data_IF_305650066435
#
_entry.id   IF_305650066435
#
_cell.length_a   1.000
_cell.length_b   1.000
_cell.length_c   1.000
_cell.angle_alpha   90.00
_cell.angle_beta   90.00
_cell.angle_gamma   90.00
#
_symmetry.space_group_name_H-M   'P 1'
#
loop_
_entity.id
_entity.type
_entity.pdbx_description
1 polymer ?
#
# COMPACT_ATOMS: atom_id res chain seq x y z
N UNK A 1 -4.37 13.67 -18.66
CA UNK A 1 -5.62 14.05 -17.07
C UNK A 1 -4.56 15.18 -16.24
N UNK A 2 -5.50 15.65 -15.81
CA UNK A 2 -5.40 17.04 -14.80
C UNK A 2 -5.14 16.53 -13.66
N UNK A 3 -4.07 16.55 -12.91
CA UNK A 3 -4.24 16.10 -11.23
C UNK A 3 -3.96 16.59 -9.99
N UNK A 4 -4.65 17.72 -10.55
CA UNK A 4 -4.87 19.22 -9.31
C UNK A 4 -4.94 18.86 -7.93
N UNK A 5 -5.94 17.58 -7.69
CA UNK A 5 -6.33 17.01 -6.34
C UNK A 5 -4.91 16.34 -5.69
N UNK A 6 -4.39 15.30 -6.56
CA UNK A 6 -2.94 14.64 -6.10
C UNK A 6 -2.09 15.88 -5.82
N UNK A 7 -1.77 16.54 -6.84
CA UNK A 7 -0.74 17.59 -6.65
C UNK A 7 -1.04 18.56 -5.42
N UNK A 8 -2.31 18.84 -5.25
CA UNK A 8 -2.61 19.45 -3.81
C UNK A 8 -2.05 18.96 -2.61
N UNK A 9 -2.56 17.80 -2.44
CA UNK A 9 -2.45 16.69 -1.53
C UNK A 9 -0.98 16.16 -1.48
N UNK A 10 -0.02 15.80 -2.65
CA UNK A 10 1.87 15.97 -2.09
C UNK A 10 2.13 17.47 -1.91
N UNK A 11 2.08 18.66 -2.47
CA UNK A 11 2.41 19.71 -1.66
C UNK A 11 2.17 20.06 -0.18
N UNK A 12 0.91 19.50 -0.05
CA UNK A 12 0.37 19.71 1.51
C UNK A 12 1.43 18.80 2.42
N UNK A 13 1.16 17.33 2.06
CA UNK A 13 2.09 15.99 2.64
C UNK A 13 3.79 17.21 2.76
N UNK A 14 4.10 17.65 2.18
CA UNK A 14 5.11 18.09 2.32
C UNK A 14 5.64 19.58 3.12
N UNK A 15 4.62 20.34 3.59
CA UNK A 15 4.78 21.61 3.98
C UNK A 15 4.37 20.78 5.43
N UNK A 16 3.73 19.54 5.98
CA UNK A 16 3.82 19.25 7.11
C UNK A 16 4.96 18.37 7.77
N UNK A 17 5.53 17.97 6.61
CA UNK A 17 7.07 16.91 7.31
C UNK A 17 7.70 17.74 7.34
N UNK A 18 7.80 18.97 6.95
CA UNK A 18 9.18 20.42 6.86
C UNK A 18 8.57 20.85 8.36
N UNK A 19 7.82 20.97 9.25
CA UNK A 19 7.42 21.83 10.24
C UNK A 19 7.61 20.46 11.51
N UNK A 20 8.00 19.45 11.41
CA UNK A 20 8.28 18.30 12.53
C UNK A 20 9.96 18.47 12.74
N UNK A 21 10.46 19.24 11.79
CA UNK A 21 11.95 19.45 11.45
C UNK A 21 12.52 20.67 12.80
N UNK A 22 11.51 21.64 12.79
CA UNK A 22 12.34 23.19 13.86
C UNK A 22 11.47 23.10 14.37
N UNK A 23 12.29 22.50 15.52
CA UNK A 23 12.28 22.54 17.17
C UNK A 23 13.77 22.59 17.32
N UNK A 24 14.01 23.57 17.37
CA UNK A 24 15.62 23.92 18.31
C UNK A 24 16.62 23.97 16.76
N UNK A 25 16.95 25.28 16.42
CA UNK A 25 18.40 25.45 15.91
C UNK A 25 18.27 27.24 15.48
N UNK A 26 18.27 28.17 16.07
CA UNK A 26 18.86 29.14 15.37
C UNK A 26 20.50 28.97 15.10
N UNK A 27 20.16 29.37 13.55
CA UNK A 27 21.44 29.92 13.24
C UNK A 27 21.02 31.12 11.66
N UNK A 28 21.17 32.52 11.61
CA UNK A 28 21.41 33.14 10.12
C UNK A 28 22.21 32.66 9.39
N UNK A 29 21.70 31.87 8.25
CA UNK A 29 22.49 31.74 6.88
C UNK A 29 22.04 30.67 5.86
N UNK A 30 20.85 30.78 5.71
CA UNK A 30 19.86 29.72 5.15
C UNK A 30 19.18 30.36 3.80
N UNK A 31 19.72 31.32 3.26
CA UNK A 31 18.49 32.09 2.04
C UNK A 31 18.78 31.69 0.65
N UNK A 32 19.77 30.65 0.39
CA UNK A 32 20.44 29.78 -0.68
C UNK A 32 19.66 28.55 -0.64
N UNK A 33 19.96 27.90 0.27
CA UNK A 33 19.81 26.26 0.45
C UNK A 33 17.77 26.09 0.41
N UNK A 34 17.84 26.75 1.16
CA UNK A 34 15.73 26.84 0.55
C UNK A 34 15.25 27.07 -0.49
N UNK A 35 16.20 27.87 -1.17
CA UNK A 35 15.65 27.74 -2.67
C UNK A 35 15.69 27.20 -3.49
N UNK A 36 17.47 26.61 -3.20
CA UNK A 36 17.35 24.75 -3.92
C UNK A 36 16.23 23.87 -3.41
N UNK A 37 16.54 23.37 -2.11
CA UNK A 37 15.60 22.88 -1.42
C UNK A 37 14.07 22.42 -1.85
N UNK A 38 13.97 23.99 -2.13
CA UNK A 38 11.93 23.87 -3.36
C UNK A 38 12.01 23.90 -4.36
N UNK A 39 13.24 24.15 -5.17
CA UNK A 39 13.29 24.01 -6.62
C UNK A 39 13.10 22.39 -6.91
N UNK A 40 14.19 21.47 -6.15
CA UNK A 40 14.35 20.29 -6.16
C UNK A 40 12.74 19.42 -5.61
N UNK A 41 12.45 20.01 -5.01
CA UNK A 41 10.54 19.52 -4.50
C UNK A 41 10.26 19.71 -5.26
N UNK A 42 10.06 21.36 -6.25
CA UNK A 42 9.10 21.12 -7.15
C UNK A 42 8.75 20.50 -8.88
N UNK A 43 10.63 20.19 -8.68
CA UNK A 43 10.31 18.85 -9.87
C UNK A 43 10.38 17.46 -9.11
N UNK A 44 10.55 17.20 -8.21
CA UNK A 44 10.14 15.99 -7.93
C UNK A 44 8.55 15.68 -7.34
N UNK A 45 7.69 16.77 -7.26
CA UNK A 45 6.08 16.81 -7.16
C UNK A 45 5.80 16.14 -9.09
N UNK A 46 6.66 17.49 -9.71
CA UNK A 46 6.31 17.24 -11.33
C UNK A 46 6.61 15.92 -11.82
N UNK A 47 7.67 15.15 -11.41
CA UNK A 47 8.00 14.05 -12.08
C UNK A 47 6.88 12.90 -11.55
N UNK A 48 6.39 13.43 -10.17
CA UNK A 48 5.55 12.26 -10.15
C UNK A 48 3.94 12.22 -10.57
N UNK A 49 3.83 13.71 -10.71
CA UNK A 49 2.27 13.82 -11.43
C UNK A 49 2.53 13.37 -13.27
N UNK A 50 4.00 13.27 -13.59
CA UNK A 50 4.07 12.75 -14.61
C UNK A 50 3.70 11.29 -14.68
N UNK A 51 4.24 10.23 -13.66
CA UNK A 51 4.56 9.21 -13.81
C UNK A 51 2.73 9.18 -13.15
N UNK A 52 1.94 9.70 -12.35
CA UNK A 52 0.70 9.50 -11.96
C UNK A 52 -0.27 9.36 -13.45
N UNK A 53 0.26 10.27 -14.08
CA UNK A 53 -0.58 10.41 -15.30
C UNK A 53 -0.58 9.80 -16.45
N UNK A 54 0.18 9.45 -16.82
CA UNK A 54 0.72 8.05 -17.49
C UNK A 54 0.15 6.50 -16.92
N UNK A 55 -0.02 6.50 -15.51
CA UNK A 55 -0.35 5.16 -14.90
C UNK A 55 -2.26 5.19 -14.89
N UNK A 56 -2.68 6.36 -15.27
CA UNK A 56 -3.98 6.29 -15.00
C UNK A 56 -4.10 5.96 -16.46
N UNK A 57 -3.79 7.00 -17.82
CA UNK A 57 -3.95 7.03 -19.17
C UNK A 57 -4.03 5.30 -19.58
N UNK A 58 -2.87 4.74 -18.67
CA UNK A 58 -2.92 3.34 -19.10
C UNK A 58 -3.62 2.35 -18.39
N UNK A 59 -4.41 2.78 -17.23
CA UNK A 59 -5.39 2.16 -16.44
C UNK A 59 -6.89 1.97 -17.32
N UNK A 60 -7.01 3.32 -17.25
CA UNK A 60 -8.34 3.66 -18.53
C UNK A 60 -8.28 2.65 -19.59
N UNK A 61 -6.97 2.79 -20.36
CA UNK A 61 -6.69 1.83 -21.88
C UNK A 61 -7.11 -0.04 -21.51
N UNK A 62 -6.36 -0.13 -20.37
CA UNK A 62 -6.48 -1.58 -20.18
C UNK A 62 -7.56 -1.95 -19.59
N UNK A 63 -8.70 -1.63 -18.91
CA UNK A 63 -9.41 -1.48 -18.09
C UNK A 63 -10.60 -1.62 -19.34
N UNK A 64 -10.61 -0.73 -20.12
CA UNK A 64 -11.67 -1.29 -21.33
C UNK A 64 -11.81 -2.84 -22.12
N UNK A 65 -10.58 -3.37 -21.53
CA UNK A 65 -10.14 -4.40 -22.18
C UNK A 65 -10.28 -6.02 -21.67
N UNK A 66 -9.93 -5.68 -20.18
CA UNK A 66 -9.63 -6.31 -19.09
C UNK A 66 -10.64 -6.19 -17.04
N UNK A 67 -11.13 -5.24 -17.69
CA UNK A 67 -12.18 -5.01 -16.27
C UNK A 67 -10.93 -4.95 -14.72
N UNK A 68 -9.97 -3.96 -14.43
CA UNK A 68 -9.08 -3.61 -13.49
C UNK A 68 -9.18 -3.29 -12.66
N UNK A 69 -10.67 -2.43 -12.34
CA UNK A 69 -11.63 -1.48 -11.62
C UNK A 69 -12.66 -0.72 -12.39
N UNK A 70 -14.06 -1.21 -10.84
CA UNK A 70 -14.69 -0.33 -11.07
C UNK A 70 -14.83 1.41 -11.03
N UNK A 71 -13.73 2.07 -10.98
CA UNK A 71 -13.64 3.22 -10.78
C UNK A 71 -12.70 4.12 -11.79
N UNK A 72 -12.91 4.73 -13.12
CA UNK A 72 -12.76 5.35 -14.25
C UNK A 72 -12.65 6.96 -14.61
N UNK A 73 -13.42 7.42 -13.75
CA UNK A 73 -13.39 8.82 -14.14
C UNK A 73 -12.31 9.81 -13.12
N UNK A 74 -11.75 10.77 -13.96
CA UNK A 74 -10.46 11.23 -13.55
C UNK A 74 -10.37 11.32 -11.92
N UNK A 75 -11.63 12.00 -11.47
CA UNK A 75 -11.19 12.94 -10.01
C UNK A 75 -11.12 11.58 -9.19
N UNK A 76 -11.78 10.57 -9.71
CA UNK A 76 -12.19 8.98 -8.48
C UNK A 76 -11.41 8.78 -8.71
N UNK A 77 -10.95 8.31 -9.73
CA UNK A 77 -9.54 7.67 -9.54
C UNK A 77 -8.24 8.59 -8.92
N UNK A 78 -8.07 10.10 -9.08
CA UNK A 78 -7.06 10.46 -8.20
C UNK A 78 -7.22 10.24 -6.78
N UNK A 79 -8.87 10.44 -5.81
CA UNK A 79 -9.23 10.67 -5.07
C UNK A 79 -9.05 9.10 -4.41
N UNK A 80 -9.73 8.02 -5.03
CA UNK A 80 -9.74 6.79 -4.38
C UNK A 80 -8.86 5.90 -4.78
N UNK A 81 -8.35 5.38 -5.99
CA UNK A 81 -6.61 5.45 -6.28
C UNK A 81 -5.62 5.41 -5.57
N UNK A 82 -5.31 7.19 -6.23
CA UNK A 82 -3.74 7.41 -6.00
C UNK A 82 -3.94 8.20 -4.63
N UNK A 83 -4.77 9.31 -4.37
CA UNK A 83 -4.74 9.55 -2.55
C UNK A 83 -5.24 8.62 -1.71
N UNK A 84 -5.78 7.73 -1.87
CA UNK A 84 -6.08 6.75 -0.56
C UNK A 84 -5.11 5.82 -0.75
N UNK A 85 -4.38 5.46 -2.04
CA UNK A 85 -3.26 4.66 -1.61
C UNK A 85 -2.18 5.14 -0.75
N UNK A 86 -1.65 6.41 -0.94
CA UNK A 86 -0.84 7.34 -0.62
C UNK A 86 -0.75 7.88 0.99
N UNK A 87 -2.03 7.85 1.32
CA UNK A 87 -2.61 8.64 2.33
C UNK A 87 -1.54 8.29 3.47
N UNK A 88 -1.47 6.62 4.17
CA UNK A 88 -0.72 5.95 4.68
C UNK A 88 1.13 5.46 4.56
N UNK A 89 1.21 6.16 3.76
CA UNK A 89 2.61 6.41 3.46
C UNK A 89 3.71 6.15 4.29
N UNK A 90 3.28 7.48 5.64
CA UNK A 90 3.98 7.41 7.00
C UNK A 90 4.16 6.66 7.97
N UNK A 91 3.40 5.14 7.98
CA UNK A 91 3.35 4.18 8.49
C UNK A 91 3.91 3.07 8.03
N UNK A 92 4.92 3.26 6.22
CA UNK A 92 5.70 2.08 5.94
C UNK A 92 7.04 2.52 7.33
N UNK A 93 7.14 3.41 7.49
CA UNK A 93 8.56 3.88 8.24
C UNK A 93 9.82 3.60 7.45
N UNK A 94 10.19 2.87 8.48
CA UNK A 94 11.71 1.69 8.14
C UNK A 94 11.96 0.17 7.84
N UNK A 95 10.47 0.42 7.10
CA UNK A 95 10.23 -1.08 6.21
C UNK A 95 11.05 -1.23 4.82
N UNK A 96 11.77 -2.20 4.22
CA UNK A 96 12.45 -1.63 3.26
C UNK A 96 11.84 -2.24 2.08
N UNK A 97 11.26 -3.38 2.37
CA UNK A 97 10.92 -4.54 1.87
C UNK A 97 9.47 -5.06 2.18
N UNK A 98 8.41 -4.45 1.15
CA UNK A 98 6.92 -4.85 1.48
C UNK A 98 6.31 -5.77 0.31
N UNK A 99 5.62 -6.44 0.72
CA UNK A 99 4.74 -7.39 -0.46
C UNK A 99 3.43 -7.06 -0.34
N UNK A 100 2.58 -6.68 -1.28
CA UNK A 100 1.27 -6.21 -1.72
C UNK A 100 0.40 -7.76 -2.36
N UNK A 101 -0.02 -8.40 -0.99
CA UNK A 101 -1.40 -9.71 -1.65
C UNK A 101 -2.41 -8.97 -2.58
N UNK A 102 -2.70 -9.76 -3.40
CA UNK A 102 -3.73 -9.53 -3.93
C UNK A 102 -4.12 -7.81 -4.79
N UNK A 103 -2.95 -7.84 -5.18
CA UNK A 103 -2.48 -5.85 -5.55
C UNK A 103 -2.91 -5.59 -6.75
N UNK A 104 -4.28 -6.43 -7.14
CA UNK A 104 -5.15 -5.83 -8.52
C UNK A 104 -4.60 -5.34 -9.28
N UNK A 105 -5.11 -3.67 -9.69
CA UNK A 105 -4.26 -3.25 -11.02
C UNK A 105 -3.04 -2.42 -10.58
N UNK A 106 -2.32 -2.51 -8.89
CA UNK A 106 -1.38 -2.16 -8.57
C UNK A 106 -1.62 -1.31 -7.66
N UNK A 107 -2.88 -1.52 -6.75
CA UNK A 107 -3.27 -0.65 -5.75
C UNK A 107 -3.27 -1.17 -4.09
N UNK A 108 -2.66 -0.83 -3.51
CA UNK A 108 -2.12 0.96 -3.10
C UNK A 108 -0.29 0.69 -3.47
N UNK A 109 0.03 -0.44 -4.31
CA UNK A 109 1.32 -0.39 -4.07
C UNK A 109 2.33 0.35 -5.14
N UNK A 110 2.02 0.43 -6.53
CA UNK A 110 2.31 1.46 -7.43
C UNK A 110 2.23 2.73 -6.78
N UNK A 111 1.69 3.44 -6.62
CA UNK A 111 1.25 4.26 -6.02
C UNK A 111 2.28 5.15 -4.83
N UNK A 112 2.69 3.82 -3.76
CA UNK A 112 3.61 3.75 -2.71
C UNK A 112 5.16 3.77 -3.41
N UNK A 113 5.54 2.59 -3.96
CA UNK A 113 6.49 2.75 -4.61
C UNK A 113 7.12 3.92 -5.31
N UNK A 114 5.84 4.66 -6.38
CA UNK A 114 6.60 5.57 -7.06
C UNK A 114 7.38 6.97 -5.83
N UNK A 115 6.25 7.03 -4.81
CA UNK A 115 6.77 8.36 -3.84
C UNK A 115 8.00 7.53 -3.08
N UNK A 116 8.45 6.25 -3.15
CA UNK A 116 9.23 5.42 -2.28
C UNK A 116 10.36 4.76 -3.06
N UNK A 117 11.35 5.20 -3.64
CA UNK A 117 12.43 4.37 -4.64
C UNK A 117 13.45 3.67 -4.03
N UNK A 118 13.62 3.81 -2.90
CA UNK A 118 14.49 3.18 -1.87
C UNK A 118 13.96 2.20 -0.68
N UNK A 119 12.66 1.61 -1.16
CA UNK A 119 11.76 0.37 -0.49
C UNK A 119 11.30 -0.38 -1.74
N UNK A 120 11.72 -1.54 -1.62
CA UNK A 120 11.29 -2.77 -2.51
C UNK A 120 9.93 -3.48 -2.55
N UNK A 121 9.12 -3.48 -3.29
CA UNK A 121 7.29 -3.81 -3.63
C UNK A 121 7.22 -5.03 -4.33
N UNK A 122 6.98 -5.80 -3.60
CA UNK A 122 7.04 -7.09 -4.50
C UNK A 122 5.25 -7.35 -4.23
N UNK A 123 4.55 -7.39 -5.66
CA UNK A 123 3.19 -7.16 -5.86
C UNK A 123 2.84 -8.86 -6.29
N UNK A 124 1.69 -8.96 -5.64
CA UNK A 124 1.35 -10.91 -6.07
C UNK A 124 -0.07 -10.79 -6.70
N UNK A 125 -0.45 -11.75 -7.09
CA UNK A 125 -2.03 -11.96 -7.83
C UNK A 125 -1.89 -12.84 -8.48
N UNK A 126 -3.14 -13.55 -8.01
CA UNK A 126 -3.57 -14.61 -9.03
C UNK A 126 -3.78 -15.00 -9.88
N UNK A 127 -4.44 -13.32 -10.72
CA UNK A 127 -4.98 -13.12 -11.43
C UNK A 127 -4.18 -13.07 -13.06
N UNK A 128 -3.57 -13.38 -13.91
CA UNK A 128 -2.19 -13.46 -14.70
C UNK A 128 -2.70 -12.21 -15.62
N UNK A 129 -3.70 -11.51 -15.64
CA UNK A 129 -3.86 -10.64 -16.95
C UNK A 129 -3.90 -8.91 -15.78
N UNK A 130 -3.92 -9.44 -14.80
CA UNK A 130 -3.56 -7.98 -13.80
C UNK A 130 -2.29 -7.91 -13.93
N UNK A 131 -1.53 -8.71 -13.44
CA UNK A 131 0.51 -9.09 -13.63
C UNK A 131 0.93 -8.58 -14.74
N UNK A 132 0.32 -8.93 -15.73
CA UNK A 132 0.41 -8.20 -17.28
C UNK A 132 0.87 -7.25 -17.32
N UNK A 133 -0.75 -6.41 -16.68
CA UNK A 133 -0.98 -4.95 -16.87
C UNK A 133 0.31 -4.22 -16.15
N UNK A 134 0.47 -4.50 -14.27
CA UNK A 134 1.11 -4.36 -13.98
C UNK A 134 2.94 -4.31 -14.35
N UNK A 135 3.16 -5.45 -14.74
CA UNK A 135 4.81 -5.60 -15.60
C UNK A 135 4.84 -4.36 -16.66
N UNK A 136 3.25 -4.05 -17.32
CA UNK A 136 3.63 -2.84 -18.45
C UNK A 136 3.52 -1.88 -17.59
N UNK A 137 2.68 -1.41 -16.71
CA UNK A 137 3.21 -0.37 -15.86
C UNK A 137 4.70 0.02 -14.96
N UNK A 138 4.96 -1.35 -14.82
CA UNK A 138 6.49 -1.10 -13.78
C UNK A 138 7.28 -0.76 -15.16
N UNK A 139 7.62 -1.28 -16.37
CA UNK A 139 8.60 -0.82 -17.72
C UNK A 139 7.87 0.41 -18.04
N UNK A 140 7.17 0.83 -18.52
CA UNK A 140 6.20 2.09 -18.69
C UNK A 140 6.88 3.48 -17.62
N UNK A 141 6.73 3.29 -16.38
CA UNK A 141 7.26 4.50 -15.29
C UNK A 141 8.59 4.04 -14.85
N UNK A 142 9.55 3.33 -15.21
CA UNK A 142 10.97 3.10 -14.95
C UNK A 142 10.70 2.87 -13.46
N UNK A 143 10.39 1.83 -12.93
CA UNK A 143 10.24 1.24 -12.21
C UNK A 143 10.90 0.14 -10.98
N UNK A 144 12.36 0.51 -10.93
CA UNK A 144 13.26 0.12 -10.30
C UNK A 144 13.00 -1.01 -9.42
N UNK A 145 12.35 -0.66 -8.56
CA UNK A 145 11.65 -0.71 -6.89
C UNK A 145 10.60 -1.82 -7.13
N UNK A 146 10.04 -2.57 -7.91
CA UNK A 146 8.56 -3.26 -8.08
C UNK A 146 8.86 -4.39 -8.76
N UNK A 147 8.60 -5.17 -8.21
CA UNK A 147 8.66 -6.94 -8.84
C UNK A 147 7.17 -7.26 -9.09
N UNK A 148 6.55 -7.91 -9.94
CA UNK A 148 5.08 -8.58 -9.86
C UNK A 148 5.10 -9.98 -10.43
N UNK A 149 4.37 -10.45 -9.08
CA UNK A 149 4.42 -12.37 -9.31
C UNK A 149 2.59 -12.94 -9.87
N UNK A 150 3.08 -13.29 -10.60
CA UNK A 150 1.93 -14.48 -11.45
C UNK A 150 1.60 -15.38 -10.33
N UNK A 151 0.87 -15.78 -8.94
CA UNK A 151 0.93 -16.75 -7.39
C UNK A 151 -0.57 -16.67 -7.28
N UNK A 152 -0.65 -17.36 -6.67
CA UNK A 152 -1.76 -17.61 -5.45
C UNK A 152 -0.97 -17.71 -4.28
N UNK A 153 -1.34 -17.03 -3.37
CA UNK A 153 -0.56 -16.35 -1.74
C UNK A 153 -0.02 -17.32 -1.16
N UNK A 154 -1.00 -18.87 -1.03
CA UNK A 154 -1.00 -19.82 -0.35
C UNK A 154 0.59 -20.63 -1.28
N UNK A 155 0.84 -20.57 -2.19
CA UNK A 155 1.59 -21.07 -3.10
C UNK A 155 3.08 -20.44 -3.15
N UNK A 156 2.69 -19.03 -2.79
CA UNK A 156 3.69 -17.84 -2.99
C UNK A 156 4.28 -17.95 -1.31
N UNK A 157 3.51 -17.94 -0.38
CA UNK A 157 4.10 -17.96 1.16
C UNK A 157 5.16 -19.41 1.31
N UNK A 158 4.96 -20.55 0.44
CA UNK A 158 5.80 -21.64 1.01
C UNK A 158 7.58 -21.10 0.35
N UNK A 159 7.61 -20.84 -0.37
CA UNK A 159 8.98 -20.39 -0.88
C UNK A 159 8.91 -18.56 -0.16
N UNK A 160 8.35 -17.91 0.58
CA UNK A 160 8.32 -16.59 1.08
C UNK A 160 7.91 -16.43 2.47
N UNK A 161 8.41 -17.47 2.89
CA UNK A 161 8.09 -17.61 4.84
C UNK A 161 9.00 -16.16 5.34
N UNK A 162 8.00 -15.73 6.30
CA UNK A 162 9.17 -14.31 7.13
C UNK A 162 9.60 -13.58 6.29
N UNK A 163 9.32 -13.05 5.13
CA UNK A 163 10.45 -12.43 4.14
C UNK A 163 10.71 -11.40 3.89
N UNK A 164 9.57 -10.48 4.19
CA UNK A 164 9.01 -8.94 4.18
C UNK A 164 8.80 -8.52 5.90
N UNK A 165 9.41 -7.05 5.53
CA UNK A 165 9.51 -6.37 6.86
C UNK A 165 7.75 -5.74 6.94
N UNK A 166 6.87 -5.74 5.75
CA UNK A 166 5.81 -5.48 6.09
C UNK A 166 5.06 -6.02 4.97
N UNK A 167 3.72 -6.35 4.95
CA UNK A 167 2.79 -6.20 4.17
C UNK A 167 1.81 -4.79 3.91
N UNK A 168 1.44 -4.90 2.79
CA UNK A 168 0.24 -4.25 2.31
C UNK A 168 -0.95 -4.68 1.84
N UNK A 169 -2.32 -4.42 2.01
CA UNK A 169 -3.61 -4.75 1.16
C UNK A 169 -4.31 -4.04 1.41
N UNK A 170 -5.02 -4.07 0.17
CA UNK A 170 -6.58 -3.58 0.15
C UNK A 170 -7.50 -4.02 -0.83
N UNK A 171 -8.90 -4.17 -0.62
CA UNK A 171 -9.88 -4.70 -0.86
C UNK A 171 -9.68 -6.17 -0.74
N UNK A 172 -8.77 -7.13 -0.63
CA UNK A 172 -8.49 -8.82 -0.66
C UNK A 172 -9.53 -9.42 -0.08
N UNK A 173 -9.79 -9.32 0.88
CA UNK A 173 -10.42 -10.02 1.85
C UNK A 173 -10.84 -9.37 3.17
N UNK A 174 -12.25 -10.29 3.67
CA UNK A 174 -12.26 -9.71 5.14
C UNK A 174 -11.10 -10.15 6.27
N UNK A 175 -10.68 -9.53 7.29
CA UNK A 175 -10.03 -9.52 8.30
C UNK A 175 -9.14 -10.57 8.59
N UNK A 176 -10.36 -11.70 8.92
CA UNK A 176 -9.40 -12.72 9.27
C UNK A 176 -8.69 -13.46 8.00
N UNK A 177 -8.90 -13.24 7.28
CA UNK A 177 -8.81 -14.52 6.18
C UNK A 177 -7.46 -13.33 5.26
N UNK A 178 -7.39 -12.33 5.62
CA UNK A 178 -6.10 -11.24 5.39
C UNK A 178 -5.26 -11.46 6.39
N UNK A 179 -5.43 -11.45 7.52
CA UNK A 179 -4.31 -12.12 8.66
C UNK A 179 -3.83 -13.32 7.79
N UNK A 180 -4.62 -13.88 7.55
CA UNK A 180 -3.94 -15.33 7.32
C UNK A 180 -3.22 -15.74 6.31
N UNK A 181 -3.50 -14.71 5.04
CA UNK A 181 -2.56 -14.75 4.28
C UNK A 181 -1.25 -14.17 4.39
N UNK A 182 -1.17 -12.93 5.29
CA UNK A 182 -0.18 -12.02 5.15
C UNK A 182 0.99 -12.18 6.07
N UNK A 183 0.34 -12.32 7.86
CA UNK A 183 1.17 -12.80 8.34
C UNK A 183 2.65 -13.98 8.71
N UNK A 184 1.83 -15.03 7.86
CA UNK A 184 3.04 -16.06 7.69
C UNK A 184 4.57 -15.59 6.30
N UNK A 185 4.12 -14.24 5.85
CA UNK A 185 4.98 -13.58 5.07
C UNK A 185 6.03 -12.65 5.53
N UNK A 186 5.30 -12.13 7.04
CA UNK A 186 6.05 -10.96 7.72
C UNK A 186 7.16 -11.96 8.69
N UNK A 187 8.02 -10.64 8.87
CA UNK A 187 9.24 -10.97 9.57
C UNK A 187 8.54 -10.37 11.17
N UNK A 188 9.22 -11.40 12.13
CA UNK A 188 8.74 -10.95 13.51
C UNK A 188 9.43 -9.32 13.11
N UNK A 189 8.30 -8.62 14.39
CA UNK A 189 8.82 -7.54 14.40
C UNK A 189 8.04 -6.81 13.54
N UNK A 190 7.72 -6.93 12.38
CA UNK A 190 7.21 -6.61 11.08
C UNK A 190 5.95 -6.30 11.09
N UNK A 191 4.93 -5.44 10.39
CA UNK A 191 4.01 -5.00 10.08
C UNK A 191 2.97 -5.67 9.16
N UNK A 192 1.58 -5.82 9.33
CA UNK A 192 0.77 -5.30 8.12
C UNK A 192 -0.21 -4.21 8.41
N UNK A 193 -0.35 -3.07 7.17
CA UNK A 193 -1.10 -2.32 7.05
C UNK A 193 -2.24 -3.10 6.09
N UNK A 194 -3.16 -3.06 6.81
CA UNK A 194 -4.66 -3.29 5.74
C UNK A 194 -5.57 -1.88 6.07
N UNK A 195 -5.86 -1.57 4.63
CA UNK A 195 -6.63 -0.53 4.11
C UNK A 195 -8.05 -0.82 4.39
N UNK A 196 -8.59 -0.32 5.27
CA UNK A 196 -10.00 -1.16 5.30
C UNK A 196 -10.84 0.39 5.00
N UNK A 197 -12.08 0.04 4.71
CA UNK A 197 -13.26 1.04 5.08
C UNK A 197 -14.01 1.05 6.35
N UNK A 198 -15.82 1.68 6.56
CA UNK A 198 -16.62 1.75 7.61
C UNK A 198 -16.47 0.96 8.41
N UNK A 199 -17.04 0.14 8.31
CA UNK A 199 -16.75 -1.57 8.78
C UNK A 199 -16.01 -2.41 9.05
N UNK A 200 -15.13 -1.67 9.50
CA UNK A 200 -13.95 -2.37 9.70
C UNK A 200 -13.80 -3.06 11.53
N UNK A 201 -14.64 -2.75 12.19
CA UNK A 201 -14.59 -3.11 13.56
C UNK A 201 -14.92 -4.50 13.30
N UNK A 202 -16.37 -4.44 12.73
CA UNK A 202 -16.51 -6.13 12.74
C UNK A 202 -15.86 -7.08 12.41
N UNK A 203 -14.89 -7.02 11.48
CA UNK A 203 -14.67 -7.34 10.63
C UNK A 203 -13.02 -7.66 11.78
N UNK A 204 -13.17 -6.64 12.44
CA UNK A 204 -11.25 -7.22 13.89
C UNK A 204 -12.04 -7.65 14.71
N UNK A 205 -12.85 -7.51 14.97
CA UNK A 205 -13.28 -8.15 16.60
C UNK A 205 -13.59 -9.90 16.56
N UNK A 206 -13.60 -9.99 14.82
CA UNK A 206 -13.74 -11.73 14.49
C UNK A 206 -12.15 -12.07 14.38
N UNK A 207 -11.03 -11.16 14.38
CA UNK A 207 -9.76 -11.81 14.23
C UNK A 207 -9.17 -12.23 15.44
N UNK A 208 -9.34 -12.45 16.60
CA UNK A 208 -8.82 -12.81 17.76
C UNK A 208 -8.15 -14.18 17.91
N UNK A 209 -8.78 -14.78 17.13
CA UNK A 209 -8.09 -16.30 17.19
C UNK A 209 -7.30 -16.70 16.62
N UNK A 210 -7.34 -15.51 14.97
CA UNK A 210 -6.69 -15.86 14.01
C UNK A 210 -5.29 -15.07 14.52
N UNK A 211 -5.49 -13.52 14.83
CA UNK A 211 -3.90 -12.90 15.53
C UNK A 211 -3.59 -13.85 16.56
N UNK A 212 -3.68 -14.77 17.31
CA UNK A 212 -2.93 -15.89 18.82
C UNK A 212 -2.22 -16.52 17.76
N UNK A 213 -2.82 -17.20 17.23
CA UNK A 213 -2.61 -18.51 16.28
C UNK A 213 -1.20 -17.90 15.53
N UNK A 214 -1.48 -16.60 15.00
CA UNK A 214 -0.13 -16.16 14.00
C UNK A 214 0.24 -15.35 14.60
N UNK A 215 0.28 -15.49 15.91
CA UNK A 215 1.29 -14.52 16.45
C UNK A 215 1.31 -13.34 16.39
N UNK A 216 -0.05 -12.46 16.16
CA UNK A 216 -0.31 -10.53 15.77
C UNK A 216 -1.09 -9.82 16.66
N UNK A 217 -0.62 -8.80 16.74
CA UNK A 217 -1.02 -7.62 17.98
C UNK A 217 -1.66 -6.78 17.08
N UNK A 218 -2.47 -6.28 17.65
CA UNK A 218 -3.12 -4.82 16.98
C UNK A 218 -2.57 -3.86 17.63
N UNK A 219 -1.67 -2.96 17.23
CA UNK A 219 -1.37 -1.77 17.17
C UNK A 219 -1.83 -0.92 17.47
N UNK A 220 -2.67 -0.14 16.55
CA UNK A 220 -3.72 1.06 16.18
C UNK A 220 -4.93 0.52 15.22
N UNK A 221 -5.70 1.31 15.41
CA UNK A 221 -6.22 1.52 14.05
C UNK A 221 -6.06 3.27 13.61
N UNK A 222 -5.49 3.57 12.49
CA UNK A 222 -5.38 4.88 12.12
C UNK A 222 -6.41 5.45 11.10
N UNK A 223 -7.19 6.58 11.42
CA UNK A 223 -8.20 6.89 10.44
C UNK A 223 -7.81 8.26 9.98
N UNK A 224 -7.89 8.51 8.04
CA UNK A 224 -7.52 9.39 7.25
C UNK A 224 -9.33 10.09 6.83
N UNK A 225 -9.16 10.49 6.74
CA UNK A 225 -10.23 11.83 5.97
C UNK A 225 -9.59 11.83 4.75
N UNK A 226 -10.47 10.80 3.69
CA UNK A 226 -10.25 10.70 2.47
C UNK A 226 -10.98 12.24 1.34
N UNK A 227 -11.93 12.31 1.61
CA UNK A 227 -12.58 13.26 1.41
C UNK A 227 -13.58 13.81 2.58
N UNK A 228 -14.01 14.88 2.36
CA UNK A 228 -15.13 15.50 3.81
C UNK A 228 -16.25 14.39 4.29
N UNK A 229 -16.45 13.58 3.31
CA UNK A 229 -17.55 12.50 3.42
C UNK A 229 -17.23 11.35 3.75
N UNK A 230 -15.98 10.91 3.08
CA UNK A 230 -14.71 9.81 3.30
C UNK A 230 -13.58 9.59 4.11
N UNK A 231 -14.47 8.28 5.04
CA UNK A 231 -12.53 8.16 5.85
C UNK A 231 -12.53 6.78 5.27
N UNK A 232 -11.39 7.01 5.79
CA UNK A 232 -10.14 5.46 5.61
C UNK A 232 -9.54 4.96 6.52
N UNK A 233 -9.79 3.96 6.66
CA UNK A 233 -9.20 3.29 8.34
C UNK A 233 -7.87 2.27 7.43
N UNK A 234 -6.96 2.19 8.31
CA UNK A 234 -5.59 1.58 8.27
C UNK A 234 -5.51 0.88 9.40
N UNK A 235 -5.60 -0.90 9.62
CA UNK A 235 -5.46 -1.48 10.19
C UNK A 235 -4.00 -1.89 10.70
N UNK A 236 -3.16 -1.50 11.87
CA UNK A 236 -2.10 -2.12 11.88
C UNK A 236 -2.08 -3.26 12.65
N UNK A 237 -1.57 -4.20 12.60
CA UNK A 237 -0.62 -5.80 13.33
C UNK A 237 0.34 -5.45 12.87
N UNK A 238 1.25 -5.85 14.06
CA UNK A 238 2.76 -6.36 14.32
C UNK A 238 2.33 -7.52 14.52
N UNK A 239 3.69 -8.26 13.82
CA UNK A 239 3.65 -9.93 14.10
C UNK A 239 4.61 -10.06 14.78
N UNK A 240 4.12 -10.69 16.49
CA UNK A 240 5.14 -10.27 17.86
C UNK A 240 6.03 -11.59 17.66
N UNK A 241 5.39 -12.76 16.77
CA UNK A 241 6.21 -14.23 16.96
C UNK A 241 6.41 -15.04 15.73
N UNK A 242 6.86 -16.33 16.03
CA UNK A 242 6.56 -16.93 14.63
C UNK A 242 5.49 -17.58 14.88
N UNK A 243 4.77 -17.78 13.71
CA UNK A 243 3.47 -18.27 12.88
C UNK A 243 3.62 -20.19 12.54
N UNK A 244 2.91 -21.22 12.79
CA UNK A 244 2.94 -22.41 12.65
C UNK A 244 3.04 -22.40 10.49
N UNK A 245 3.85 -22.84 10.43
CA UNK A 245 4.60 -23.34 8.62
C UNK A 245 3.41 -23.88 7.97
N UNK A 246 2.43 -24.48 8.70
CA UNK A 246 1.24 -24.56 7.74
C UNK A 246 0.22 -23.52 7.75
N UNK A 247 0.39 -22.66 8.40
CA UNK A 247 -0.48 -21.42 7.23
C UNK A 247 0.40 -20.60 6.30
N UNK A 248 -0.29 -19.70 5.06
CA UNK A 248 -1.46 -20.08 5.02
C UNK A 248 -2.21 -21.41 4.90
N UNK A 249 -3.57 -21.59 5.20
CA UNK A 249 -3.94 -23.54 4.87
C UNK A 249 -3.73 -23.09 3.40
N UNK A 250 -4.33 -24.22 2.70
CA UNK A 250 -4.10 -24.32 1.24
C UNK A 250 -5.28 -24.04 0.08
N UNK A 251 -5.37 -23.75 -0.80
CA UNK A 251 -6.38 -23.98 -1.48
C UNK A 251 -7.76 -22.64 -0.81
N UNK A 252 -9.10 -21.85 -1.32
CA UNK A 252 -9.31 -21.45 -1.24
C UNK A 252 -9.99 -21.31 0.78
N UNK A 253 -9.32 -22.31 1.39
CA UNK A 253 -9.93 -22.26 2.77
C UNK A 253 -9.74 -21.22 3.97
N UNK A 254 -8.49 -20.37 3.55
CA UNK A 254 -8.90 -19.32 4.31
C UNK A 254 -9.98 -17.78 4.06
N UNK A 255 -10.80 -17.84 2.93
CA UNK A 255 -11.45 -17.60 2.43
C UNK A 255 -13.31 -18.30 2.67
N UNK A 256 -13.13 -19.40 2.66
CA UNK A 256 -14.55 -20.19 2.42
C UNK A 256 -14.67 -20.52 3.86
N UNK A 257 -13.61 -20.85 4.97
CA UNK A 257 -13.46 -21.65 6.53
C UNK A 257 -13.12 -20.55 7.01
N UNK A 258 -12.79 -19.22 7.25
CA UNK A 258 -11.79 -18.28 7.99
C UNK A 258 -12.25 -18.59 9.27
N UNK A 259 -10.78 -18.29 10.23
CA UNK A 259 -10.58 -18.49 11.67
C UNK A 259 -11.20 -17.35 12.45
N UNK A 260 -12.79 -17.85 12.75
CA UNK A 260 -13.23 -17.04 13.51
C UNK A 260 -12.57 -17.08 15.16
N UNK A 261 -12.87 -15.92 15.60
CA UNK A 261 -12.82 -15.94 17.27
C UNK A 261 -13.65 -14.46 17.96
#
# INVERSE_FOLDING_TARGET
>A
MQLDILKDYLINKSCKNNNKIDGNSLYQNEVSSKNDEKSLYHDKVSLYLTKFSLYYDKLIEWNSKFNLTAITQPQEVQIKHFVDSILPDDLLGESKNICDIGCGAGFPSIPLAILNPDKKFTLVDSVNKKISFINYIIELLDLQNVTAIHSRVEDFAKNNYQSFDACVARALASMPTLVEYTLPLIKKGGYLFAYKGKNYNEELEQCSKILEILKGKLQEVKQYDLTEDEKRYVIVIQKIGDCPKKYPRNGNKPRLQPILG
#
